data_IF_005792953304
#
_entry.id   IF_005792953304
#
_cell.length_a   1.000
_cell.length_b   1.000
_cell.length_c   1.000
_cell.angle_alpha   90.00
_cell.angle_beta   90.00
_cell.angle_gamma   90.00
#
_symmetry.space_group_name_H-M   'P 1'
#
loop_
_entity.id
_entity.type
_entity.pdbx_description
1 polymer ?
#
# COMPACT_ATOMS: atom_id res chain seq x y z
N UNK A 1 5.27 -27.16 6.73
CA UNK A 1 5.13 -25.95 6.70
C UNK A 1 3.67 -25.37 6.36
N UNK A 2 3.60 -25.76 4.83
CA UNK A 2 2.85 -25.47 3.55
C UNK A 2 1.49 -25.76 4.26
N UNK A 3 0.60 -27.01 4.78
CA UNK A 3 -0.18 -27.36 5.51
C UNK A 3 -1.00 -26.52 6.92
N UNK A 4 0.25 -25.87 7.17
CA UNK A 4 -0.27 -24.78 8.39
C UNK A 4 -0.89 -23.72 7.80
N UNK A 5 0.13 -23.15 6.84
CA UNK A 5 -0.64 -22.09 6.08
C UNK A 5 -1.81 -22.67 5.42
N UNK A 6 -2.06 -23.28 4.55
CA UNK A 6 -3.07 -23.76 4.01
C UNK A 6 -4.04 -23.83 5.00
N UNK A 7 -4.32 -24.03 6.20
CA UNK A 7 -4.98 -24.88 7.01
C UNK A 7 -5.62 -23.10 7.47
N UNK A 8 -4.94 -22.30 8.08
CA UNK A 8 -4.91 -21.14 8.40
C UNK A 8 -5.79 -20.21 7.51
N UNK A 9 -5.39 -20.53 6.25
CA UNK A 9 -6.12 -19.47 4.90
C UNK A 9 -7.32 -19.87 4.78
N UNK A 10 -7.74 -21.65 4.60
CA UNK A 10 -8.64 -21.95 5.16
C UNK A 10 -9.85 -21.51 5.79
N UNK A 11 -9.01 -21.08 7.31
CA UNK A 11 -9.89 -20.72 8.40
C UNK A 11 -9.85 -19.50 8.30
N UNK A 12 -9.27 -18.68 8.04
CA UNK A 12 -9.64 -17.35 8.04
C UNK A 12 -10.56 -16.80 6.91
N UNK A 13 -11.05 -17.42 6.12
CA UNK A 13 -11.36 -17.49 5.16
C UNK A 13 -13.29 -17.88 5.21
N UNK A 14 -13.07 -19.06 5.67
CA UNK A 14 -14.47 -20.13 6.55
C UNK A 14 -14.86 -20.25 7.60
N UNK A 15 -14.28 -19.71 8.51
CA UNK A 15 -14.69 -19.37 10.01
C UNK A 15 -14.87 -18.51 10.19
N UNK A 16 -16.23 -18.30 10.75
CA UNK A 16 -17.23 -17.31 10.81
C UNK A 16 -16.35 -16.85 12.36
N UNK A 17 -15.83 -16.92 12.58
CA UNK A 17 -15.17 -16.49 13.96
C UNK A 17 -14.29 -15.39 13.60
N UNK A 18 -13.62 -15.27 12.47
CA UNK A 18 -12.53 -14.88 11.81
C UNK A 18 -13.19 -13.18 10.76
N UNK A 19 -12.95 -11.95 11.01
CA UNK A 19 -13.72 -10.88 10.12
C UNK A 19 -13.42 -10.67 8.67
N UNK A 20 -13.89 -10.56 7.66
CA UNK A 20 -14.10 -10.76 6.51
C UNK A 20 -15.49 -10.14 6.01
N UNK A 21 -15.55 -9.20 4.66
CA UNK A 21 -14.76 -8.41 4.59
C UNK A 21 -15.02 -6.99 5.50
N UNK A 22 -14.33 -6.08 5.21
CA UNK A 22 -14.35 -4.72 5.57
C UNK A 22 -14.90 -4.02 4.28
N UNK A 23 -16.45 -3.63 4.09
CA UNK A 23 -17.14 -3.21 3.50
C UNK A 23 -17.02 -1.36 3.12
N UNK A 24 -16.28 -1.09 3.94
CA UNK A 24 -15.80 0.38 3.83
C UNK A 24 -14.89 0.89 5.16
N UNK A 25 -13.70 1.41 4.57
CA UNK A 25 -12.46 1.63 5.92
C UNK A 25 -12.75 3.39 5.95
N UNK A 26 -14.15 3.75 5.72
CA UNK A 26 -14.22 5.02 5.30
C UNK A 26 -15.40 5.46 6.53
N UNK A 27 -16.14 4.21 7.16
CA UNK A 27 -16.84 4.45 8.30
C UNK A 27 -15.92 3.93 9.89
N UNK A 28 -16.93 4.73 10.87
CA UNK A 28 -16.49 4.48 11.95
C UNK A 28 -16.70 2.69 12.86
N UNK A 29 -17.01 2.33 11.33
CA UNK A 29 -17.56 0.76 11.73
C UNK A 29 -16.86 0.20 11.01
N UNK A 30 -15.74 0.52 10.79
CA UNK A 30 -14.87 -0.61 10.13
C UNK A 30 -14.55 -1.85 10.99
N UNK A 31 -14.32 -1.80 12.69
CA UNK A 31 -14.58 -2.72 13.56
C UNK A 31 -15.75 -3.63 13.04
N UNK A 32 -16.68 -3.67 12.38
CA UNK A 32 -18.11 -4.09 12.52
C UNK A 32 -18.01 -5.34 11.85
N UNK A 33 -18.28 -6.43 11.81
CA UNK A 33 -17.95 -7.65 11.79
C UNK A 33 -19.18 -8.00 10.47
N UNK A 34 -19.26 -8.18 9.42
CA UNK A 34 -19.43 -8.59 8.57
C UNK A 34 -19.43 -10.52 8.08
N UNK A 35 -20.44 -11.26 8.15
CA UNK A 35 -19.99 -12.83 7.62
C UNK A 35 -20.27 -12.65 6.18
N UNK A 36 -19.50 -13.60 5.49
CA UNK A 36 -19.15 -14.01 4.50
C UNK A 36 -20.17 -14.61 4.31
N UNK A 37 -20.99 -14.33 3.04
CA UNK A 37 -22.20 -14.76 2.16
C UNK A 37 -21.72 -16.16 1.27
N UNK A 38 -21.39 -17.23 1.64
CA UNK A 38 -20.76 -18.30 1.14
C UNK A 38 -19.81 -18.38 0.30
N UNK A 39 -18.04 -19.10 0.47
CA UNK A 39 -17.24 -18.46 -0.37
C UNK A 39 -17.44 -19.36 -2.02
N UNK A 40 -18.74 -19.99 -1.72
CA UNK A 40 -19.16 -20.71 -2.97
C UNK A 40 -19.57 -19.58 -4.52
N UNK A 41 -19.58 -18.46 -4.03
CA UNK A 41 -19.91 -17.41 -5.09
C UNK A 41 -18.65 -16.52 -5.09
N UNK A 42 -17.74 -16.74 -4.66
CA UNK A 42 -16.72 -15.17 -4.92
C UNK A 42 -15.50 -16.18 -5.60
N UNK A 43 -15.34 -15.21 -7.06
CA UNK A 43 -14.98 -15.39 -8.19
C UNK A 43 -13.34 -15.34 -8.02
N UNK A 44 -12.89 -14.59 -7.16
CA UNK A 44 -11.62 -14.21 -6.34
C UNK A 44 -11.38 -14.04 -4.74
N UNK A 45 -10.69 -14.50 -4.28
CA UNK A 45 -10.40 -13.73 -2.59
C UNK A 45 -9.32 -13.57 -2.80
N UNK A 46 -9.14 -12.16 -2.01
CA UNK A 46 -7.75 -11.59 -1.64
C UNK A 46 -7.47 -11.20 -0.35
N UNK A 47 -6.18 -10.71 0.06
CA UNK A 47 -5.92 -10.10 1.20
C UNK A 47 -4.57 -9.31 1.30
N UNK A 48 -4.38 -8.17 1.97
CA UNK A 48 -3.67 -7.25 1.89
C UNK A 48 -2.28 -7.29 3.27
N UNK A 49 -0.89 -7.07 2.58
CA UNK A 49 -0.25 -7.62 2.93
C UNK A 49 0.62 -6.01 3.47
N UNK A 50 1.23 -5.56 4.12
CA UNK A 50 2.72 -4.22 4.58
C UNK A 50 3.63 -5.21 3.83
N UNK A 51 5.15 -4.81 3.76
CA UNK A 51 6.20 -4.91 3.58
C UNK A 51 6.23 -5.38 5.19
N UNK A 52 6.65 -4.80 5.42
CA UNK A 52 6.93 -5.60 7.49
C UNK A 52 6.41 -6.69 7.99
N UNK A 53 5.02 -7.19 7.50
CA UNK A 53 4.47 -7.85 7.89
C UNK A 53 4.58 -9.09 7.07
N UNK A 54 4.93 -8.85 6.04
CA UNK A 54 5.46 -10.23 4.67
C UNK A 54 6.73 -10.45 5.40
N UNK A 55 7.88 -9.56 5.73
CA UNK A 55 8.89 -10.11 5.88
C UNK A 55 9.00 -10.90 7.64
N UNK A 56 8.24 -10.37 8.19
CA UNK A 56 8.18 -11.18 9.90
C UNK A 56 7.65 -12.58 9.21
N UNK A 57 6.63 -12.75 7.83
CA UNK A 57 6.00 -13.89 8.18
C UNK A 57 6.71 -14.92 6.64
N UNK A 58 8.52 -15.45 6.99
CA UNK A 58 8.99 -16.17 6.02
C UNK A 58 7.89 -17.16 5.32
N UNK A 59 7.35 -18.20 5.80
CA UNK A 59 6.15 -19.34 5.40
C UNK A 59 5.29 -18.61 4.68
N UNK A 60 4.55 -17.63 4.84
CA UNK A 60 3.80 -17.07 3.76
C UNK A 60 4.14 -16.43 2.82
N UNK A 61 5.46 -16.04 2.61
CA UNK A 61 5.81 -15.71 1.29
C UNK A 61 6.56 -16.82 0.45
N UNK A 62 6.72 -17.94 0.98
CA UNK A 62 7.09 -19.40 0.26
C UNK A 62 5.77 -19.46 -0.36
N UNK A 63 4.70 -19.57 0.77
CA UNK A 63 3.61 -19.99 0.33
C UNK A 63 3.33 -19.12 -1.20
N UNK A 64 3.24 -18.09 -0.77
CA UNK A 64 2.77 -16.96 -2.40
C UNK A 64 3.39 -17.02 -3.42
N UNK A 65 4.80 -17.37 -3.25
CA UNK A 65 5.42 -18.13 -4.59
C UNK A 65 5.10 -19.34 -5.26
N UNK A 66 5.06 -20.42 -4.19
CA UNK A 66 5.09 -21.94 -4.28
C UNK A 66 3.26 -21.70 -5.19
N UNK A 67 2.18 -21.10 -4.42
CA UNK A 67 1.07 -21.19 -5.05
C UNK A 67 0.42 -20.27 -6.18
N UNK A 68 1.97 -19.55 -6.80
CA UNK A 68 2.10 -18.67 -7.88
C UNK A 68 0.51 -17.53 -8.11
N UNK A 69 0.08 -17.13 -6.40
CA UNK A 69 -0.82 -16.44 -6.40
C UNK A 69 -0.72 -15.10 -7.05
N UNK A 70 -1.64 -14.74 -7.65
CA UNK A 70 -1.43 -12.85 -8.21
C UNK A 70 -1.23 -11.86 -7.76
N UNK A 71 -0.13 -11.36 -7.74
CA UNK A 71 0.21 -10.48 -6.88
C UNK A 71 -0.03 -8.64 -7.59
N UNK A 72 -0.89 -7.86 -6.70
CA UNK A 72 -0.94 -6.62 -6.89
C UNK A 72 -0.33 -5.37 -6.49
N UNK A 73 1.07 -5.12 -6.65
CA UNK A 73 2.11 -4.52 -5.81
C UNK A 73 1.75 -2.96 -6.17
N UNK A 74 1.20 -2.67 -5.10
CA UNK A 74 1.53 -1.09 -5.01
C UNK A 74 2.11 0.07 -4.21
N UNK A 75 2.80 0.38 -5.16
CA UNK A 75 4.13 0.87 -4.83
C UNK A 75 3.37 2.84 -4.80
N UNK A 76 4.39 3.26 -4.11
CA UNK A 76 4.60 5.12 -4.11
C UNK A 76 5.68 5.49 -5.01
N UNK A 77 5.72 6.28 -6.52
CA UNK A 77 6.67 6.16 -7.04
C UNK A 77 7.65 7.45 -6.25
N UNK A 78 6.85 7.98 -5.52
CA UNK A 78 7.93 9.39 -5.25
C UNK A 78 8.51 8.49 -3.58
N UNK A 79 9.61 8.11 -3.21
CA UNK A 79 10.37 7.43 -1.74
C UNK A 79 10.03 8.82 -1.03
N UNK A 80 10.00 9.94 -1.06
CA UNK A 80 10.22 11.34 -0.49
C UNK A 80 8.88 11.84 -0.22
N UNK A 81 7.56 11.87 -0.86
CA UNK A 81 6.27 11.72 -0.46
C UNK A 81 5.70 10.46 0.51
N UNK A 82 6.83 9.68 0.36
CA UNK A 82 6.16 8.24 0.94
C UNK A 82 6.89 8.05 2.48
N UNK A 83 8.48 8.83 2.61
CA UNK A 83 8.99 9.28 4.12
C UNK A 83 7.68 9.88 4.31
N UNK A 84 7.97 10.97 4.09
CA UNK A 84 6.55 12.09 4.98
C UNK A 84 5.61 11.40 5.13
N UNK A 85 4.71 10.64 4.45
CA UNK A 85 3.97 9.84 4.77
C UNK A 85 3.88 8.95 6.16
N UNK A 86 4.93 8.15 6.05
CA UNK A 86 5.33 7.63 7.24
C UNK A 86 5.39 8.47 8.78
N UNK A 87 6.21 9.79 8.40
CA UNK A 87 6.42 10.53 9.62
C UNK A 87 5.28 11.43 10.01
N UNK A 88 4.59 11.11 9.01
CA UNK A 88 3.46 12.01 9.60
C UNK A 88 2.79 11.04 10.48
N UNK A 89 2.27 10.17 9.67
CA UNK A 89 1.51 9.29 10.69
C UNK A 89 1.82 8.35 11.56
N UNK A 90 3.85 8.62 12.25
CA UNK A 90 4.36 8.46 13.40
C UNK A 90 3.65 9.17 14.28
N UNK A 91 3.37 10.33 13.52
CA UNK A 91 3.46 11.79 14.78
C UNK A 91 2.10 11.77 15.07
N UNK A 92 0.79 11.46 14.32
CA UNK A 92 -0.32 12.10 14.19
C UNK A 92 -0.88 10.70 15.08
N UNK A 93 -0.47 9.64 14.99
CA UNK A 93 -1.41 8.29 15.38
C UNK A 93 -2.10 8.09 13.92
N UNK A 94 -2.61 9.07 13.13
CA UNK A 94 -3.42 8.57 12.22
C UNK A 94 -2.73 8.16 10.70
N UNK A 95 -3.14 7.01 10.71
CA UNK A 95 -3.19 6.32 8.62
C UNK A 95 -4.05 6.49 8.22
N UNK A 96 -5.13 6.66 8.30
CA UNK A 96 -6.05 7.13 7.18
C UNK A 96 -7.03 8.50 7.66
N UNK A 97 -6.92 10.14 6.96
CA UNK A 97 -8.22 11.10 6.96
C UNK A 97 -9.00 10.93 6.90
N UNK A 98 -10.33 10.58 8.01
CA UNK A 98 -11.50 10.65 7.77
C UNK A 98 -11.69 11.92 8.66
N UNK A 99 -11.03 13.00 8.65
CA UNK A 99 -11.23 14.37 8.86
C UNK A 99 -10.17 15.17 8.56
N UNK A 100 -10.77 16.52 8.30
CA UNK A 100 -10.32 17.74 8.37
C UNK A 100 -9.40 18.53 9.22
N UNK A 101 -8.39 17.74 10.16
CA UNK A 101 -7.76 18.20 11.34
C UNK A 101 -6.76 18.07 11.11
N UNK A 102 -5.70 18.11 10.27
CA UNK A 102 -4.43 18.36 9.99
C UNK A 102 -3.84 19.29 9.27
N UNK A 103 -4.34 20.44 9.70
CA UNK A 103 -3.77 22.29 9.70
C UNK A 103 -2.50 22.10 10.11
N UNK A 104 -1.44 21.66 8.94
CA UNK A 104 -0.09 22.72 8.99
C UNK A 104 1.43 22.35 9.74
N UNK A 105 1.47 21.14 10.06
CA UNK A 105 2.42 20.21 10.65
C UNK A 105 3.58 20.08 9.63
N UNK A 106 4.31 21.10 9.95
CA UNK A 106 5.59 20.74 9.03
C UNK A 106 6.35 19.27 9.95
N UNK A 107 7.11 18.86 9.09
CA UNK A 107 8.06 17.67 9.35
C UNK A 107 9.23 18.98 9.26
N UNK A 108 10.66 18.53 10.35
CA UNK A 108 11.58 18.60 9.76
C UNK A 108 12.73 17.50 9.41
N UNK A 109 13.07 17.36 8.30
CA UNK A 109 13.91 15.64 7.68
C UNK A 109 15.49 15.87 8.39
N UNK A 110 15.81 14.81 9.09
CA UNK A 110 17.35 14.89 9.24
C UNK A 110 18.26 14.87 7.88
N UNK A 111 18.93 15.62 7.64
CA UNK A 111 19.96 15.53 6.17
C UNK A 111 21.00 14.70 6.10
N UNK A 112 21.15 13.96 7.59
CA UNK A 112 22.19 12.98 8.00
C UNK A 112 21.27 11.48 7.52
N UNK A 113 20.01 11.17 7.51
CA UNK A 113 19.42 10.15 7.54
C UNK A 113 18.68 9.83 6.27
N UNK A 114 18.28 11.68 5.71
CA UNK A 114 17.37 11.45 4.04
C UNK A 114 17.85 10.65 3.76
N UNK A 115 19.08 10.53 2.82
CA UNK A 115 19.28 9.29 1.72
C UNK A 115 19.12 8.07 1.87
N UNK A 116 19.73 7.66 2.92
CA UNK A 116 19.70 6.68 3.27
C UNK A 116 18.31 5.68 3.93
N UNK A 117 17.46 6.29 4.37
CA UNK A 117 16.09 6.40 4.29
C UNK A 117 15.18 5.95 2.68
N UNK A 118 15.50 7.40 1.75
CA UNK A 118 15.16 7.22 0.38
C UNK A 118 15.45 5.75 -0.26
N UNK A 119 16.83 5.59 0.32
CA UNK A 119 17.67 3.99 -0.53
C UNK A 119 17.02 3.36 0.21
N UNK A 120 16.55 2.94 1.54
CA UNK A 120 15.89 1.99 1.77
C UNK A 120 14.26 1.23 1.03
N UNK A 121 13.76 2.86 1.15
CA UNK A 121 12.56 2.39 0.33
C UNK A 121 12.80 2.00 -0.87
N UNK A 122 13.53 2.85 -1.93
CA UNK A 122 13.97 2.49 -3.04
C UNK A 122 14.03 0.79 -3.26
N UNK A 123 15.28 0.35 -2.18
CA UNK A 123 15.50 -0.97 -2.34
C UNK A 123 14.49 -2.09 -1.43
N UNK A 124 13.55 -1.10 -0.41
CA UNK A 124 12.33 -2.45 -0.21
C UNK A 124 11.47 -2.91 -1.17
N UNK A 125 11.21 -1.75 -2.08
CA UNK A 125 10.22 -2.09 -3.98
C UNK A 125 11.13 -2.82 -3.99
N UNK A 126 12.33 -2.31 -5.13
CA UNK A 126 13.13 -4.08 -5.74
C UNK A 126 13.20 -4.79 -4.96
N UNK A 127 13.75 -5.14 -3.42
CA UNK A 127 13.60 -6.52 -3.01
C UNK A 127 11.80 -7.19 -3.25
N UNK A 128 10.87 -6.55 -3.27
CA UNK A 128 9.91 -7.78 -3.33
C UNK A 128 9.40 -7.93 -4.76
N UNK A 129 10.11 -6.62 -5.79
CA UNK A 129 9.76 -7.49 -7.70
C UNK A 129 10.63 -8.57 -7.69
N UNK A 130 11.96 -8.77 -7.22
CA UNK A 130 13.09 -9.79 -6.98
C UNK A 130 12.18 -10.75 -6.55
N UNK A 131 11.92 -10.65 -5.69
CA UNK A 131 11.31 -12.00 -4.84
C UNK A 131 9.73 -13.09 -5.42
N UNK A 132 8.82 -12.00 -6.26
CA UNK A 132 8.13 -12.96 -6.54
C UNK A 132 8.06 -12.47 -8.35
N UNK A 133 9.28 -12.36 -8.51
CA UNK A 133 9.60 -12.09 -10.36
C UNK A 133 9.25 -14.06 -10.61
N UNK A 134 9.05 -14.72 -10.01
CA UNK A 134 8.10 -15.84 -10.92
C UNK A 134 6.64 -16.08 -10.86
N UNK A 135 6.14 -15.06 -9.70
CA UNK A 135 4.33 -14.66 -9.90
C UNK A 135 3.84 -14.01 -10.89
N UNK A 136 2.63 -14.78 -11.62
CA UNK A 136 1.53 -13.81 -12.12
C UNK A 136 1.90 -12.00 -11.21
N UNK A 137 2.55 -10.74 -11.81
CA UNK A 137 2.82 -9.75 -10.91
C UNK A 137 2.12 -8.37 -11.65
N UNK A 138 1.10 -7.82 -11.08
CA UNK A 138 0.91 -6.31 -11.78
C UNK A 138 1.36 -5.45 -10.40
N UNK A 139 2.04 -4.48 -11.15
CA UNK A 139 2.98 -3.12 -10.53
C UNK A 139 1.84 -2.36 -10.57
N UNK A 140 1.05 -1.47 -9.39
CA UNK A 140 0.54 -0.41 -10.06
C UNK A 140 1.21 0.56 -9.28
N UNK A 141 1.38 2.21 -9.12
CA UNK A 141 1.78 3.22 -8.50
C UNK A 141 0.50 3.76 -8.18
N UNK A 142 1.14 4.37 -6.74
CA UNK A 142 -0.25 5.21 -6.42
C UNK A 142 -0.64 6.60 -6.96
N UNK A 143 0.57 7.18 -7.61
CA UNK A 143 0.18 8.29 -8.26
C UNK A 143 -0.74 7.89 -9.41
N UNK A 144 -0.70 7.17 -10.42
CA UNK A 144 -1.43 6.56 -11.41
C UNK A 144 -2.74 6.15 -11.10
N UNK A 145 -2.83 5.17 -9.82
CA UNK A 145 -4.14 5.13 -9.50
C UNK A 145 -4.90 5.72 -9.08
N UNK A 146 -4.34 6.95 -8.47
CA UNK A 146 -5.28 7.97 -8.23
C UNK A 146 -5.89 9.07 -9.24
N UNK A 147 -4.56 9.57 -9.86
CA UNK A 147 -5.10 10.19 -11.28
C UNK A 147 -5.81 9.61 -12.25
N UNK A 148 -5.94 7.99 -12.67
CA UNK A 148 -6.28 7.53 -13.73
C UNK A 148 -7.01 6.00 -13.27
N UNK A 149 -7.94 6.61 -12.20
CA UNK A 149 -8.77 5.25 -11.47
C UNK A 149 -9.36 4.79 -12.35
N UNK A 150 -9.97 5.11 -13.06
CA UNK A 150 -10.54 4.05 -14.30
C UNK A 150 -10.19 3.09 -14.86
N UNK A 151 -9.29 3.51 -15.24
CA UNK A 151 -7.36 3.07 -15.85
C UNK A 151 -7.34 1.35 -15.28
N UNK A 152 -6.90 2.29 -14.33
CA UNK A 152 -6.07 1.29 -13.23
C UNK A 152 -6.85 0.11 -12.77
N UNK A 153 -8.43 0.61 -12.60
CA UNK A 153 -9.35 -0.38 -12.07
C UNK A 153 -9.40 -1.60 -13.13
N UNK A 154 -9.92 -1.32 -14.36
CA UNK A 154 -9.86 -2.28 -15.39
C UNK A 154 -8.25 -3.24 -15.55
N UNK A 155 -7.52 -2.45 -15.20
CA UNK A 155 -6.08 -3.56 -15.23
C UNK A 155 -6.47 -4.49 -14.35
N UNK A 156 -6.65 -3.86 -13.31
CA UNK A 156 -6.58 -4.76 -12.08
C UNK A 156 -7.39 -6.21 -12.42
N UNK A 157 -8.77 -5.81 -12.67
CA UNK A 157 -9.96 -6.74 -13.30
C UNK A 157 -9.65 -7.50 -14.12
N UNK A 158 -8.90 -6.93 -15.46
CA UNK A 158 -8.50 -8.05 -16.14
C UNK A 158 -7.18 -8.81 -15.73
N UNK A 159 -5.97 -8.33 -14.89
CA UNK A 159 -5.39 -9.02 -14.40
C UNK A 159 -5.76 -10.45 -13.43
N UNK A 160 -7.16 -10.16 -12.79
CA UNK A 160 -7.77 -10.72 -12.21
C UNK A 160 -8.56 -12.08 -12.64
N UNK A 161 -9.02 -11.87 -14.04
CA UNK A 161 -10.16 -12.40 -14.60
C UNK A 161 -11.60 -12.44 -14.26
N UNK A 162 -11.48 -11.36 -13.96
CA UNK A 162 -13.31 -10.51 -13.29
C UNK A 162 -13.60 -9.61 -15.02
N UNK A 163 -14.89 -10.43 -15.01
CA UNK A 163 -15.46 -9.51 -16.53
C UNK A 163 -16.68 -8.25 -15.66
N UNK A 164 -16.60 -8.04 -14.66
CA UNK A 164 -17.28 -6.35 -14.61
C UNK A 164 -15.99 -5.14 -13.87
N UNK A 165 -16.74 -4.36 -14.26
CA UNK A 165 -16.10 -2.93 -14.28
C UNK A 165 -16.36 -1.59 -13.75
N UNK A 166 -17.88 -2.66 -13.01
CA UNK A 166 -18.26 -1.31 -12.32
C UNK A 166 -17.84 -1.28 -10.50
N UNK A 167 -16.60 -0.30 -10.60
CA UNK A 167 -16.23 -0.10 -9.56
C UNK A 167 -16.53 1.14 -9.52
N UNK A 168 -17.34 1.55 -8.36
CA UNK A 168 -17.23 3.38 -7.64
C UNK A 168 -16.29 3.66 -7.58
N UNK A 169 -15.60 4.89 -7.82
CA UNK A 169 -14.70 5.82 -7.10
C UNK A 169 -13.95 5.60 -5.79
N UNK A 170 -12.95 5.62 -5.49
CA UNK A 170 -12.72 5.28 -4.08
C UNK A 170 -13.18 6.29 -3.04
N UNK A 171 -14.12 6.51 -2.09
CA UNK A 171 -14.39 7.33 -1.33
C UNK A 171 -12.90 8.45 -0.33
N UNK A 172 -11.81 7.32 -0.64
CA UNK A 172 -10.85 7.89 -0.12
C UNK A 172 -10.23 8.54 -0.95
N UNK A 173 -9.84 10.08 -0.22
CA UNK A 173 -9.08 11.32 -0.71
C UNK A 173 -7.52 11.12 -0.39
N UNK A 174 -6.90 11.50 -1.94
CA UNK A 174 -5.43 11.52 -1.33
C UNK A 174 -5.17 12.27 -0.02
N UNK A 175 -4.11 11.61 1.02
CA UNK A 175 -3.62 11.59 2.28
C UNK A 175 -3.06 13.48 1.88
N UNK A 176 -2.21 13.64 1.30
CA UNK A 176 -1.83 14.94 1.17
C UNK A 176 -1.58 15.85 -0.21
N UNK A 177 -2.75 16.84 -0.75
CA UNK A 177 -2.31 17.50 -2.18
C UNK A 177 -1.53 18.88 -2.03
N UNK A 178 -1.13 18.95 -0.72
CA UNK A 178 -0.54 20.08 -0.44
C UNK A 178 1.64 19.48 -1.07
N UNK A 179 1.87 20.51 -1.26
CA UNK A 179 3.30 20.77 -2.25
C UNK A 179 4.26 20.48 -0.95
N UNK A 180 5.69 20.00 -1.81
CA UNK A 180 6.78 19.46 -0.47
C UNK A 180 6.97 20.75 0.05
N UNK A 181 7.24 21.91 -0.75
CA UNK A 181 7.69 22.82 0.44
C UNK A 181 6.32 23.35 1.54
N UNK A 182 5.48 22.99 1.29
CA UNK A 182 4.45 22.94 2.55
C UNK A 182 4.47 22.24 3.77
N UNK A 183 4.95 20.63 3.30
CA UNK A 183 5.10 19.96 4.24
C UNK A 183 6.37 19.75 5.12
N UNK A 184 7.64 20.00 4.38
CA UNK A 184 8.81 19.90 4.60
C UNK A 184 9.09 21.69 5.28
N UNK A 185 9.45 21.63 6.38
CA UNK A 185 10.03 22.72 7.19
C UNK A 185 12.03 23.11 6.37
N UNK A 186 12.34 22.23 6.63
CA UNK A 186 13.97 22.62 6.00
C UNK A 186 14.03 22.74 4.61
N UNK A 187 12.95 22.45 3.51
CA UNK A 187 12.84 21.89 2.36
C UNK A 187 14.26 22.69 1.22
N UNK A 188 14.69 24.12 1.40
CA UNK A 188 15.56 24.37 0.63
C UNK A 188 16.86 23.45 0.81
N UNK A 189 17.05 23.15 2.35
CA UNK A 189 18.08 22.30 2.41
C UNK A 189 18.21 21.13 1.86
N UNK A 190 17.06 20.25 2.00
CA UNK A 190 16.92 19.34 1.59
C UNK A 190 17.18 19.10 -0.21
N UNK A 191 15.95 19.82 -0.78
CA UNK A 191 16.60 20.42 -2.13
C UNK A 191 17.88 20.48 -2.40
N UNK A 192 19.04 21.29 -1.81
CA UNK A 192 20.02 21.46 -2.37
C UNK A 192 20.95 19.83 -1.95
N UNK A 193 20.54 19.36 -0.60
CA UNK A 193 21.06 17.60 -0.58
C UNK A 193 20.77 16.86 -1.72
N UNK A 194 19.30 16.75 -2.46
CA UNK A 194 18.99 15.35 -3.29
C UNK A 194 19.45 16.12 -4.35
N UNK A 195 20.21 17.52 -4.91
CA UNK A 195 20.10 17.90 -6.21
C UNK A 195 21.80 17.13 -6.62
N UNK A 196 21.64 16.66 -7.68
CA UNK A 196 22.90 15.83 -8.49
C UNK A 196 22.69 14.12 -7.98
N UNK A 197 21.78 13.94 -7.06
CA UNK A 197 21.71 12.47 -6.39
C UNK A 197 20.56 11.48 -7.52
N UNK A 198 20.64 10.62 -7.60
CA UNK A 198 19.16 9.90 -8.38
C UNK A 198 18.02 9.96 -7.56
N UNK A 199 17.81 10.70 -6.62
CA UNK A 199 16.52 11.09 -5.88
C UNK A 199 16.07 12.44 -6.13
N UNK A 200 16.99 13.32 -6.81
CA UNK A 200 16.36 14.87 -7.14
C UNK A 200 14.91 14.82 -7.38
N UNK A 201 14.87 13.71 -8.47
CA UNK A 201 13.44 13.09 -9.56
C UNK A 201 12.32 12.82 -8.52
N UNK A 202 12.22 13.71 -6.78
CA UNK A 202 11.61 13.15 -5.85
C UNK A 202 10.76 14.60 -5.67
N UNK A 203 11.49 15.73 -5.60
CA UNK A 203 11.02 17.04 -5.25
C UNK A 203 9.84 17.37 -6.17
N UNK A 204 9.59 16.95 -7.20
CA UNK A 204 8.46 17.13 -7.81
C UNK A 204 6.86 16.25 -7.58
#
# INVERSE_FOLDING_TARGET
MKRIVDRFIDKLYNDPSFSAPWENVADEFYFKYHPRVKLDQEKVVGFQLMYEQLEDYCSLQDWIADQKVLIIHLIRQNALKMLLSRLMAEKTGDFQTISNKSAHTKIILDQQRVLKQLNAIVCEQEKMRKRFSGNPYLEITYEQFFYNYPEEAKRIFHFLNLENNKTGFPDLKKINPESLKDLIENYEEIANLLHGTPYHKFLE
#
